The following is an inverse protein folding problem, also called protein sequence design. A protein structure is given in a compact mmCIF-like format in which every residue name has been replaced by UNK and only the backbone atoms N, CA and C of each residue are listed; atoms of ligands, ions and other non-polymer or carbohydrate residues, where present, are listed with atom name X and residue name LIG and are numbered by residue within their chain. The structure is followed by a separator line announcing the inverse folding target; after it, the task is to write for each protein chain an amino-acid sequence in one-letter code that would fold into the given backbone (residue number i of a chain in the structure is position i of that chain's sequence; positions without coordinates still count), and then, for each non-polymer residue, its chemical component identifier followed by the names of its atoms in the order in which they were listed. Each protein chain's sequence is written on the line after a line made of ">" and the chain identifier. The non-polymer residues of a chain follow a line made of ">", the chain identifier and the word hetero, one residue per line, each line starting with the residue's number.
data_IF_255446966958
#
_entry.id   IF_255446966958
#
_cell.length_a   1.000
_cell.length_b   1.000
_cell.length_c   1.000
_cell.angle_alpha   90.00
_cell.angle_beta   90.00
_cell.angle_gamma   90.00
#
_symmetry.space_group_name_H-M   'P 1'
#
loop_
_entity.id
_entity.type
_entity.pdbx_description
1 polymer ?
#
# COMPACT_ATOMS: atom_id res chain seq x y z
N UNK A 1 35.92 48.34 -18.68
CA UNK A 1 35.40 47.66 -17.35
C UNK A 1 34.55 47.02 -17.62
N UNK A 2 33.80 47.31 -18.20
CA UNK A 2 32.06 46.61 -18.22
C UNK A 2 31.88 45.34 -18.76
N UNK A 3 32.47 45.31 -19.84
CA UNK A 3 32.49 43.70 -20.87
C UNK A 3 33.00 42.87 -19.79
N UNK A 4 34.19 43.15 -19.16
CA UNK A 4 34.39 41.46 -18.42
C UNK A 4 33.62 41.18 -17.12
N UNK A 5 33.23 42.13 -16.60
CA UNK A 5 32.17 41.85 -15.88
C UNK A 5 30.69 40.83 -16.06
N UNK A 6 30.40 41.11 -17.24
CA UNK A 6 28.98 40.29 -17.64
C UNK A 6 29.54 39.25 -17.90
N UNK A 7 30.47 38.77 -18.65
CA UNK A 7 31.29 37.45 -18.65
C UNK A 7 31.18 36.52 -17.45
N UNK A 8 31.95 37.58 -16.23
CA UNK A 8 32.02 36.55 -14.88
C UNK A 8 30.66 35.85 -14.66
N UNK A 9 30.09 37.12 -14.65
CA UNK A 9 28.48 36.62 -13.98
C UNK A 9 27.37 35.93 -14.87
N UNK A 10 27.92 35.64 -16.31
CA UNK A 10 27.14 34.43 -16.83
C UNK A 10 27.87 33.07 -17.08
N UNK A 11 28.99 33.13 -16.38
CA UNK A 11 30.17 31.58 -16.30
C UNK A 11 29.82 31.39 -14.96
N UNK A 12 29.41 31.36 -13.92
CA UNK A 12 28.74 31.56 -12.73
C UNK A 12 27.60 31.14 -12.63
N UNK A 13 26.84 31.10 -13.37
CA UNK A 13 25.34 31.05 -13.24
C UNK A 13 24.75 30.11 -14.30
N UNK A 14 25.95 29.80 -15.18
CA UNK A 14 26.13 28.20 -15.63
C UNK A 14 26.92 26.95 -14.84
N UNK A 15 27.75 27.12 -14.09
CA UNK A 15 28.53 26.39 -13.14
C UNK A 15 27.18 26.00 -11.85
N UNK A 16 26.58 27.07 -11.45
CA UNK A 16 25.30 26.96 -10.53
C UNK A 16 24.30 26.07 -11.05
N UNK A 17 24.00 25.88 -12.19
CA UNK A 17 23.34 24.88 -12.94
C UNK A 17 23.29 23.34 -13.06
N UNK A 18 24.62 23.38 -13.71
CA UNK A 18 25.00 21.79 -13.71
C UNK A 18 25.36 21.62 -12.40
N UNK A 19 25.55 22.09 -11.53
CA UNK A 19 25.63 20.86 -10.17
C UNK A 19 24.43 20.54 -9.67
N UNK A 20 23.10 21.53 -9.74
CA UNK A 20 21.82 20.71 -9.69
C UNK A 20 21.06 19.51 -9.86
N UNK A 21 21.96 19.17 -11.05
CA UNK A 21 21.42 17.63 -11.87
C UNK A 21 22.39 16.80 -11.53
N UNK A 22 23.54 16.77 -10.74
CA UNK A 22 24.28 15.70 -10.58
C UNK A 22 23.67 14.87 -9.16
N UNK A 23 23.21 15.92 -8.33
CA UNK A 23 22.61 15.51 -6.81
C UNK A 23 21.20 15.22 -6.92
N UNK A 24 20.06 14.82 -8.03
CA UNK A 24 19.01 14.58 -8.53
C UNK A 24 18.87 13.01 -7.64
N UNK A 25 18.45 12.22 -7.14
CA UNK A 25 18.29 10.56 -6.68
C UNK A 25 17.73 10.61 -8.02
N UNK A 26 18.41 9.16 -8.69
CA UNK A 26 17.87 8.56 -10.02
C UNK A 26 16.55 7.91 -9.71
N UNK A 27 15.20 8.48 -9.72
CA UNK A 27 14.28 7.56 -9.44
C UNK A 27 13.95 6.84 -10.44
N UNK A 28 14.76 6.32 -11.26
CA UNK A 28 14.42 5.24 -12.77
C UNK A 28 14.51 3.92 -12.20
N UNK A 29 15.79 4.24 -11.01
CA UNK A 29 16.36 3.02 -10.64
C UNK A 29 15.66 2.50 -9.23
N UNK A 30 15.24 0.90 -8.97
CA UNK A 30 14.27 0.94 -7.81
C UNK A 30 15.72 0.68 -7.09
N UNK A 31 14.66 1.15 -5.45
CA UNK A 31 14.96 0.96 -4.06
C UNK A 31 15.82 -0.29 -4.08
N UNK A 32 16.74 -0.58 -3.16
CA UNK A 32 17.09 -2.21 -3.06
C UNK A 32 15.92 -2.55 -1.98
N UNK A 33 15.55 -3.56 -1.93
CA UNK A 33 14.59 -4.20 -0.70
C UNK A 33 15.09 -5.31 0.14
N UNK A 34 15.41 -5.17 1.50
CA UNK A 34 15.65 -6.56 1.72
C UNK A 34 14.64 -7.20 2.52
N UNK A 35 14.50 -8.44 2.44
CA UNK A 35 13.40 -8.97 3.29
C UNK A 35 13.81 -9.31 4.39
N UNK A 36 13.05 -9.16 5.42
CA UNK A 36 12.96 -9.99 6.89
C UNK A 36 11.98 -10.56 7.52
N UNK A 37 12.35 -11.65 7.80
CA UNK A 37 11.19 -12.77 8.51
C UNK A 37 11.37 -13.65 9.62
N UNK A 38 10.25 -13.22 10.10
CA UNK A 38 10.48 -14.90 11.42
C UNK A 38 8.88 -15.31 12.19
N UNK A 39 8.95 -16.42 12.38
CA UNK A 39 8.14 -17.17 13.24
C UNK A 39 8.72 -17.68 14.30
N UNK A 40 7.90 -17.26 14.85
CA UNK A 40 7.64 -18.32 16.57
C UNK A 40 6.64 -18.73 17.16
N UNK A 41 6.27 -19.87 17.80
CA UNK A 41 5.52 -20.13 18.88
C UNK A 41 5.76 -20.11 20.15
N UNK A 42 4.39 -19.80 21.21
CA UNK A 42 4.65 -19.36 22.29
C UNK A 42 5.66 -19.98 22.99
N UNK A 43 6.41 -19.70 23.91
CA UNK A 43 7.17 -20.42 24.36
C UNK A 43 6.80 -21.31 25.65
N UNK A 44 6.77 -22.39 25.48
CA UNK A 44 6.62 -23.68 26.73
C UNK A 44 5.82 -24.06 25.95
N UNK A 45 4.99 -24.32 24.68
CA UNK A 45 4.01 -24.46 23.92
C UNK A 45 4.53 -25.73 23.22
N UNK A 46 4.37 -26.95 22.87
CA UNK A 46 5.03 -28.23 22.39
C UNK A 46 3.91 -29.01 21.53
N UNK A 47 2.52 -28.36 21.30
CA UNK A 47 1.58 -28.80 20.61
C UNK A 47 1.43 -29.00 19.54
N UNK A 48 0.48 -29.03 18.10
CA UNK A 48 0.57 -28.99 17.01
C UNK A 48 -0.57 -27.50 16.81
N UNK A 49 -1.37 -27.21 18.38
CA UNK A 49 -2.32 -25.83 18.09
C UNK A 49 -1.56 -24.74 19.03
N UNK A 50 -0.21 -24.98 18.68
CA UNK A 50 0.25 -23.80 19.87
C UNK A 50 0.34 -22.64 19.05
N UNK A 51 0.26 -21.25 20.30
CA UNK A 51 0.13 -20.38 19.12
C UNK A 51 1.23 -19.85 18.57
N UNK A 52 1.29 -18.82 17.48
CA UNK A 52 2.04 -18.81 16.37
C UNK A 52 2.04 -16.80 15.96
N UNK A 53 3.16 -16.33 15.61
CA UNK A 53 3.28 -15.40 14.86
C UNK A 53 4.36 -15.35 14.38
N UNK A 54 3.75 -15.06 13.08
CA UNK A 54 4.32 -14.55 11.79
C UNK A 54 4.53 -13.63 10.88
N UNK A 55 6.08 -13.22 11.13
CA UNK A 55 6.25 -11.27 10.50
C UNK A 55 7.41 -11.55 9.52
N UNK A 56 6.75 -11.06 7.83
CA UNK A 56 7.45 -11.02 7.05
C UNK A 56 7.61 -9.89 6.31
N UNK A 57 8.79 -8.85 6.63
CA UNK A 57 8.18 -7.46 6.32
C UNK A 57 9.83 -6.90 5.60
N UNK A 58 9.61 -5.79 4.54
CA UNK A 58 10.72 -5.28 4.04
C UNK A 58 11.34 -4.49 4.82
N UNK A 59 12.92 -3.97 4.40
CA UNK A 59 14.17 -2.83 4.84
C UNK A 59 14.29 -2.55 3.57
N UNK A 60 14.40 -0.98 3.39
CA UNK A 60 14.78 -0.32 2.35
C UNK A 60 15.69 0.52 2.95
N UNK A 61 17.32 0.32 2.89
CA UNK A 61 18.47 0.62 3.68
C UNK A 61 19.03 2.01 2.86
N UNK A 62 18.31 2.26 1.88
CA UNK A 62 18.31 4.06 1.37
C UNK A 62 18.05 4.78 1.74
N UNK A 63 16.65 4.00 2.65
CA UNK A 63 15.18 4.83 2.91
C UNK A 63 15.07 4.59 4.19
N UNK A 64 15.35 4.64 5.34
CA UNK A 64 15.35 4.36 6.94
C UNK A 64 14.05 5.06 7.06
N UNK A 65 13.58 6.33 6.65
CA UNK A 65 11.86 6.58 6.80
C UNK A 65 10.46 5.79 5.91
N UNK A 66 11.65 5.09 5.14
CA UNK A 66 9.99 4.39 4.48
C UNK A 66 10.07 3.03 5.11
N UNK A 67 11.01 2.78 6.35
CA UNK A 67 10.80 1.32 7.16
C UNK A 67 10.10 1.38 8.20
N UNK A 68 10.05 3.00 8.77
CA UNK A 68 9.36 3.38 9.86
C UNK A 68 7.91 3.24 9.49
N UNK A 69 7.74 4.20 8.28
CA UNK A 69 6.38 3.77 7.45
C UNK A 69 5.77 2.45 7.59
N UNK A 70 6.31 1.57 6.98
CA UNK A 70 5.84 0.29 6.72
C UNK A 70 5.57 -0.53 7.89
N UNK A 71 6.90 -0.35 9.03
CA UNK A 71 6.42 -1.28 10.61
C UNK A 71 5.05 -0.45 11.00
N UNK A 72 4.58 0.99 10.77
CA UNK A 72 3.71 1.76 11.92
C UNK A 72 2.38 0.99 10.67
N UNK A 73 2.41 0.95 9.12
CA UNK A 73 1.42 0.07 8.99
C UNK A 73 0.77 -0.83 9.04
N UNK A 74 1.57 -1.91 9.53
CA UNK A 74 1.39 -3.59 9.91
C UNK A 74 1.16 -3.31 10.94
N UNK A 75 1.53 -2.53 12.26
CA UNK A 75 1.65 -2.60 13.36
C UNK A 75 -0.06 -1.93 13.47
N UNK A 76 -0.54 -0.82 12.48
CA UNK A 76 -2.02 -0.71 12.28
C UNK A 76 -3.19 -1.49 11.80
N UNK A 77 -2.56 -2.34 11.11
CA UNK A 77 -3.28 -3.79 10.86
C UNK A 77 -3.43 -4.59 12.11
N UNK A 78 -3.01 -4.57 13.00
CA UNK A 78 -3.41 -5.32 14.26
C UNK A 78 -4.33 -4.80 14.84
N UNK A 79 -4.63 -3.71 14.92
CA UNK A 79 -5.62 -2.97 15.76
C UNK A 79 -7.18 -3.36 15.92
N UNK A 80 -7.95 -3.76 16.92
CA UNK A 80 -9.02 -4.12 16.98
C UNK A 80 -10.19 -2.80 16.72
N UNK A 81 -9.55 -2.07 17.01
CA UNK A 81 -10.22 -0.26 17.13
C UNK A 81 -8.72 0.90 16.90
N UNK A 82 -9.32 1.89 16.27
CA UNK A 82 -8.60 2.89 15.89
C UNK A 82 -8.13 3.70 17.33
N UNK A 83 -8.51 3.86 18.53
CA UNK A 83 -7.90 4.43 19.42
C UNK A 83 -7.30 3.40 20.31
N UNK A 84 -7.04 2.13 20.46
CA UNK A 84 -5.92 1.33 20.77
C UNK A 84 -4.64 2.18 20.83
N UNK A 85 -3.64 2.14 21.99
CA UNK A 85 -1.93 2.73 21.51
C UNK A 85 -1.84 1.53 20.11
N UNK A 86 0.01 1.82 19.54
CA UNK A 86 0.10 0.89 18.62
C UNK A 86 1.46 0.45 20.02
N UNK A 87 1.91 -0.93 19.45
CA UNK A 87 2.94 -1.36 19.60
C UNK A 87 4.24 -0.81 19.21
N UNK A 88 4.80 -0.53 20.37
CA UNK A 88 6.47 0.11 19.74
C UNK A 88 7.28 -0.07 18.48
N UNK A 89 6.76 -1.75 18.18
CA UNK A 89 7.67 -1.83 17.25
C UNK A 89 6.53 -3.72 16.57
N UNK A 90 7.03 -3.90 15.93
CA UNK A 90 6.86 -5.41 15.43
C UNK A 90 7.37 -6.96 16.54
N UNK A 91 8.17 -6.89 17.27
CA UNK A 91 9.11 -7.42 18.20
C UNK A 91 7.56 -7.36 19.45
N UNK A 92 7.73 -5.79 20.02
CA UNK A 92 6.23 -5.70 21.12
C UNK A 92 5.13 -6.47 20.79
N UNK A 93 4.79 -5.71 19.60
CA UNK A 93 3.41 -6.61 19.43
C UNK A 93 3.50 -8.10 19.12
N UNK A 94 4.40 -8.96 18.54
CA UNK A 94 4.54 -10.01 18.74
C UNK A 94 4.41 -10.71 20.38
N UNK A 95 5.31 -9.84 21.27
CA UNK A 95 5.65 -10.44 22.78
C UNK A 95 4.18 -10.11 23.08
N UNK A 96 3.47 -9.46 23.10
CA UNK A 96 2.20 -8.76 23.36
C UNK A 96 1.02 -9.62 23.39
N UNK A 97 1.07 -10.33 21.97
CA UNK A 97 0.25 -11.59 21.56
C UNK A 97 0.39 -12.50 22.23
N UNK A 98 1.84 -13.12 21.81
CA UNK A 98 2.01 -14.30 22.86
C UNK A 98 1.84 -14.24 24.04
N UNK A 99 1.85 -13.12 24.80
CA UNK A 99 1.36 -13.13 26.71
C UNK A 99 0.09 -13.67 26.77
N UNK A 100 -0.93 -13.15 25.52
CA UNK A 100 -2.50 -13.21 25.60
C UNK A 100 -2.68 -14.42 24.84
N UNK A 101 -2.40 -14.77 24.09
CA UNK A 101 -2.84 -15.73 22.44
C UNK A 101 -2.80 -17.35 23.45
N UNK A 102 -4.00 -18.00 23.59
CA UNK A 102 -4.52 -19.07 23.11
C UNK A 102 -4.49 -20.13 22.68
N UNK A 103 -4.60 -21.45 22.84
CA UNK A 103 -4.52 -22.40 22.00
C UNK A 103 -5.39 -22.80 20.34
N UNK A 104 -4.61 -22.41 19.33
CA UNK A 104 -4.79 -21.96 17.85
C UNK A 104 -4.31 -20.69 17.53
N UNK A 105 -4.52 -19.92 18.17
CA UNK A 105 -4.15 -18.28 18.07
C UNK A 105 -3.34 -18.07 16.99
N UNK A 106 -3.50 -17.50 16.13
CA UNK A 106 -2.18 -16.85 14.88
C UNK A 106 -2.44 -15.46 14.41
N UNK A 107 -0.94 -15.12 14.68
CA UNK A 107 -1.39 -13.44 13.77
C UNK A 107 0.08 -14.01 12.41
N UNK A 108 -0.47 -13.15 11.54
CA UNK A 108 0.53 -13.14 10.04
C UNK A 108 0.66 -11.62 9.68
N UNK A 109 1.15 -11.13 9.91
CA UNK A 109 1.84 -9.63 8.90
C UNK A 109 2.87 -9.94 8.06
N UNK A 110 2.63 -9.16 7.19
CA UNK A 110 3.49 -9.05 5.77
C UNK A 110 3.63 -7.66 5.02
N UNK A 111 4.52 -7.61 4.95
CA UNK A 111 4.97 -6.31 3.87
C UNK A 111 5.69 -6.70 2.55
N UNK A 112 5.39 -6.75 1.42
CA UNK A 112 5.55 -7.12 0.74
C UNK A 112 6.22 -5.49 -0.99
N UNK A 113 6.93 -5.43 -1.25
CA UNK A 113 7.06 -4.58 -2.60
C UNK A 113 6.21 -4.91 -3.66
N UNK A 114 5.08 -4.86 -3.94
CA UNK A 114 4.03 -4.94 -5.46
C UNK A 114 4.68 -4.73 -6.31
N UNK A 115 5.54 -3.51 -6.41
CA UNK A 115 6.51 -3.05 -7.89
C UNK A 115 7.02 -1.41 -7.29
N UNK A 116 8.18 -0.95 -8.11
CA UNK A 116 8.65 0.15 -8.51
C UNK A 116 8.84 0.92 -9.83
N UNK A 117 7.86 1.87 -9.76
CA UNK A 117 8.20 2.41 -10.92
C UNK A 117 8.08 4.05 -10.85
N UNK A 118 8.63 4.75 -11.92
CA UNK A 118 8.30 6.30 -12.01
C UNK A 118 8.29 6.90 -10.55
N UNK A 119 9.74 6.62 -9.98
CA UNK A 119 9.79 7.33 -8.68
C UNK A 119 8.50 6.83 -7.16
N UNK A 120 7.57 5.99 -7.68
CA UNK A 120 6.33 5.09 -6.87
C UNK A 120 7.48 3.80 -6.21
N UNK A 121 7.12 3.59 -4.86
CA UNK A 121 7.02 2.53 -4.46
C UNK A 121 5.62 1.79 -3.77
N UNK A 122 5.28 0.90 -4.43
CA UNK A 122 3.97 0.44 -4.42
C UNK A 122 4.45 -0.63 -3.30
N UNK A 123 4.16 -0.93 -2.18
CA UNK A 123 4.44 -2.11 -0.88
C UNK A 123 2.63 -2.41 -0.33
N UNK A 124 2.45 -3.41 -0.91
CA UNK A 124 0.56 -4.54 -0.43
C UNK A 124 0.91 -4.55 0.77
N UNK A 125 0.57 -4.36 1.75
CA UNK A 125 0.14 -4.94 3.28
C UNK A 125 -1.03 -6.12 3.13
N UNK A 126 -0.31 -7.01 4.31
CA UNK A 126 -1.39 -8.27 4.59
C UNK A 126 -1.38 -8.35 5.95
N UNK A 127 -2.25 -8.82 6.53
CA UNK A 127 -2.01 -9.24 8.40
C UNK A 127 -3.50 -10.33 7.63
N UNK A 128 -3.11 -11.66 8.75
CA UNK A 128 -4.24 -12.12 9.20
C UNK A 128 -4.24 -12.76 10.65
N UNK A 129 -5.58 -11.97 11.12
CA UNK A 129 -5.61 -12.60 12.61
C UNK A 129 -6.69 -13.94 13.04
N UNK A 130 -6.31 -14.96 13.65
CA UNK A 130 -6.91 -16.00 14.08
C UNK A 130 -7.40 -15.97 15.62
N UNK A 131 -8.32 -16.02 16.05
CA UNK A 131 -8.77 -16.12 17.53
C UNK A 131 -9.45 -16.93 17.76
N UNK A 132 -9.17 -18.58 16.80
CA UNK A 132 -10.10 -19.59 17.45
C UNK A 132 -11.17 -19.67 17.36
N UNK A 133 -11.64 -18.63 16.42
CA UNK A 133 -13.40 -18.60 15.50
C UNK A 133 -13.69 -20.10 14.36
N UNK A 134 -14.98 -19.48 13.97
CA UNK A 134 -14.91 -20.33 12.74
C UNK A 134 -13.83 -19.87 11.41
N UNK A 135 -13.25 -19.02 11.31
CA UNK A 135 -11.94 -18.66 10.20
C UNK A 135 -11.31 -17.62 10.82
N UNK A 136 -9.75 -17.34 10.45
CA UNK A 136 -9.59 -16.33 10.79
C UNK A 136 -9.63 -14.82 9.97
N UNK A 137 -9.44 -13.62 10.50
CA UNK A 137 -9.91 -12.59 9.76
C UNK A 137 -8.83 -12.07 9.02
N UNK A 138 -8.71 -11.77 7.85
CA UNK A 138 -7.22 -11.38 6.45
C UNK A 138 -7.32 -9.87 6.61
N UNK A 139 -6.47 -8.84 6.73
CA UNK A 139 -6.77 -7.54 6.01
C UNK A 139 -5.61 -7.32 5.04
N UNK A 140 -5.73 -6.23 4.21
CA UNK A 140 -5.22 -5.67 3.03
C UNK A 140 -4.75 -4.36 3.42
N UNK A 141 -3.93 -3.94 2.91
CA UNK A 141 -3.67 -2.41 2.50
C UNK A 141 -2.47 -2.02 1.59
N UNK A 142 -2.22 -0.99 1.15
CA UNK A 142 -1.49 -0.36 -0.18
C UNK A 142 -0.85 0.67 0.87
N UNK A 143 0.60 0.91 0.23
CA UNK A 143 1.32 2.11 0.17
C UNK A 143 1.87 2.61 -0.78
N UNK A 144 1.05 3.62 -1.23
CA UNK A 144 2.13 4.67 -2.46
C UNK A 144 2.96 5.40 -1.94
N UNK A 145 4.38 4.85 -1.96
CA UNK A 145 5.36 6.05 -1.35
C UNK A 145 5.82 6.57 -2.67
N UNK A 146 5.79 7.94 -2.61
CA UNK A 146 6.55 8.86 -3.78
C UNK A 146 8.11 9.05 -3.47
N UNK A 147 8.64 8.58 -3.71
CA UNK A 147 10.29 9.25 -3.58
C UNK A 147 10.40 10.23 -3.94
N UNK A 148 9.97 11.06 -4.85
CA UNK A 148 9.83 12.55 -5.56
C UNK A 148 9.90 13.41 -4.10
N UNK A 149 8.57 13.09 -3.55
CA UNK A 149 7.58 14.24 -2.64
C UNK A 149 8.24 13.23 -0.85
N UNK A 150 9.22 12.73 -1.03
CA UNK A 150 9.59 11.87 0.20
C UNK A 150 8.06 11.34 1.11
N UNK A 151 6.57 11.24 0.84
CA UNK A 151 5.61 11.14 1.31
C UNK A 151 5.18 10.13 0.87
N UNK A 152 3.93 9.37 2.04
CA UNK A 152 2.89 8.27 1.12
C UNK A 152 2.05 9.53 0.47
N UNK A 153 1.67 8.72 -0.50
CA UNK A 153 0.16 9.65 -1.09
C UNK A 153 -1.10 9.25 -0.79
N UNK A 154 -1.90 10.21 -0.45
CA UNK A 154 -3.21 10.05 0.12
C UNK A 154 -4.24 10.29 -1.50
N UNK A 155 -5.56 9.71 -1.47
CA UNK A 155 -6.39 9.84 -2.61
C UNK A 155 -6.09 11.24 -3.05
N UNK A 156 -6.01 12.24 -2.37
CA UNK A 156 -6.26 13.82 -2.44
C UNK A 156 -4.92 13.71 -3.12
N UNK A 157 -4.19 13.38 -3.12
CA UNK A 157 -2.47 13.48 -3.29
C UNK A 157 -2.26 12.80 -4.88
N UNK A 158 -3.39 12.02 -5.23
CA UNK A 158 -3.60 11.40 -6.75
C UNK A 158 -4.20 12.17 -7.80
N UNK A 159 -5.04 12.85 -6.88
CA UNK A 159 -6.09 13.26 -7.62
C UNK A 159 -6.16 14.72 -8.20
N UNK A 160 -6.70 15.01 -9.23
CA UNK A 160 -6.99 16.45 -9.46
C UNK A 160 -8.21 16.67 -8.83
N UNK A 161 -7.58 18.11 -8.46
CA UNK A 161 -8.52 19.00 -7.14
C UNK A 161 -10.17 19.00 -8.02
N UNK A 162 -11.13 18.57 -6.90
CA UNK A 162 -12.54 18.18 -7.33
C UNK A 162 -12.82 17.36 -7.80
N UNK A 163 -12.08 16.15 -8.40
CA UNK A 163 -12.08 15.07 -9.40
C UNK A 163 -12.68 13.63 -8.44
N UNK A 164 -12.72 13.91 -7.13
CA UNK A 164 -13.06 12.60 -6.47
C UNK A 164 -14.27 11.50 -6.70
N UNK A 165 -15.48 12.30 -6.74
CA UNK A 165 -16.53 11.85 -7.47
C UNK A 165 -16.51 11.25 -8.86
N UNK A 166 -15.96 12.13 -9.44
CA UNK A 166 -15.92 11.27 -10.66
C UNK A 166 -14.75 9.88 -10.60
N UNK A 167 -13.88 10.23 -10.03
CA UNK A 167 -12.83 8.65 -9.29
C UNK A 167 -13.84 7.72 -8.81
N UNK A 168 -14.51 7.67 -8.13
CA UNK A 168 -15.87 7.01 -7.48
C UNK A 168 -16.75 6.18 -8.00
N UNK A 169 -17.20 6.82 -8.98
CA UNK A 169 -17.91 6.30 -10.72
C UNK A 169 -17.54 6.09 -11.50
N UNK A 170 -16.23 5.97 -11.56
CA UNK A 170 -14.94 4.96 -12.70
C UNK A 170 -14.98 4.00 -11.85
N UNK A 171 -14.46 3.80 -10.71
CA UNK A 171 -14.19 2.82 -9.58
C UNK A 171 -15.62 1.75 -9.54
N UNK A 172 -17.16 2.62 -9.80
CA UNK A 172 -18.07 1.73 -9.60
C UNK A 172 -18.52 1.12 -11.00
N UNK A 173 -18.31 1.59 -11.95
CA UNK A 173 -18.25 0.78 -12.83
C UNK A 173 -17.54 0.01 -13.08
N UNK A 174 -15.94 0.18 -12.57
CA UNK A 174 -15.16 -0.97 -12.85
C UNK A 174 -15.71 -2.42 -11.66
N UNK A 175 -16.47 -2.10 -10.79
CA UNK A 175 -17.12 -2.91 -9.88
C UNK A 175 -18.10 -3.95 -11.11
N UNK A 176 -19.14 -2.85 -11.52
CA UNK A 176 -19.79 -3.43 -12.39
C UNK A 176 -19.82 -4.27 -13.93
N UNK A 177 -18.18 -4.21 -13.94
CA UNK A 177 -17.34 -4.75 -15.12
C UNK A 177 -17.04 -6.18 -14.36
N UNK A 178 -16.44 -5.94 -13.37
CA UNK A 178 -16.39 -7.21 -12.55
C UNK A 178 -17.53 -8.31 -12.26
N UNK A 179 -18.62 -7.16 -11.80
CA UNK A 179 -19.95 -8.65 -11.81
C UNK A 179 -20.20 -9.34 -13.07
N UNK A 180 -19.76 -7.95 -13.99
CA UNK A 180 -20.60 -8.87 -15.48
C UNK A 180 -19.29 -9.85 -16.12
N UNK A 181 -18.15 -9.84 -15.17
CA UNK A 181 -17.00 -10.70 -15.89
C UNK A 181 -16.94 -11.81 -14.86
N UNK A 182 -17.61 -11.86 -13.74
CA UNK A 182 -17.45 -13.53 -12.85
C UNK A 182 -19.17 -13.55 -12.60
N UNK A 183 -20.10 -13.31 -13.62
CA UNK A 183 -21.83 -13.81 -14.29
C UNK A 183 -22.01 -13.39 -12.77
N UNK A 184 -22.06 -12.87 -12.10
CA UNK A 184 -22.56 -11.93 -10.57
C UNK A 184 -23.77 -11.34 -10.45
N UNK A 185 -23.67 -10.63 -12.17
CA UNK A 185 -24.67 -9.36 -12.40
C UNK A 185 -25.98 -9.95 -12.63
N UNK A 186 -26.31 -11.58 -12.97
CA UNK A 186 -27.41 -11.95 -12.96
C UNK A 186 -28.12 -12.61 -11.73
N UNK A 187 -27.42 -12.34 -10.65
CA UNK A 187 -28.05 -12.78 -9.37
C UNK A 187 -28.60 -11.46 -8.72
N UNK A 188 -29.47 -11.04 -8.78
CA UNK A 188 -30.28 -10.21 -8.36
C UNK A 188 -29.82 -9.90 -6.59
N UNK A 189 -29.96 -11.34 -6.19
CA UNK A 189 -29.88 -11.08 -4.50
C UNK A 189 -27.85 -10.73 -4.45
N UNK A 190 -27.48 -11.50 -4.79
CA UNK A 190 -26.09 -10.98 -5.03
C UNK A 190 -25.25 -9.78 -5.00
N UNK A 191 -26.36 -8.79 -6.40
CA UNK A 191 -26.03 -7.59 -6.36
C UNK A 191 -26.67 -6.41 -5.42
N UNK A 192 -27.71 -6.62 -4.74
CA UNK A 192 -28.29 -6.31 -3.48
C UNK A 192 -27.49 -6.33 -1.93
N UNK A 193 -26.67 -7.25 -2.08
CA UNK A 193 -26.32 -8.02 -0.30
C UNK A 193 -25.03 -7.30 -0.81
N UNK A 194 -24.29 -7.12 -2.19
CA UNK A 194 -22.66 -6.83 -2.45
C UNK A 194 -22.95 -5.79 -3.55
N UNK A 195 -23.38 -4.86 -2.66
CA UNK A 195 -23.08 -3.22 -3.43
C UNK A 195 -21.67 -2.92 -3.36
N UNK A 196 -21.36 -1.75 -4.72
CA UNK A 196 -20.21 -1.21 -4.65
C UNK A 196 -20.17 -0.23 -3.54
N UNK A 197 -19.16 -0.40 -3.17
CA UNK A 197 -18.05 0.27 -1.77
C UNK A 197 -17.11 0.65 -2.20
N UNK A 198 -16.83 1.97 -1.70
CA UNK A 198 -15.34 3.07 -1.91
C UNK A 198 -14.64 2.12 -0.45
N UNK A 199 -13.15 1.87 -0.99
CA UNK A 199 -11.78 1.30 -0.43
C UNK A 199 -11.07 2.32 -0.18
N UNK A 200 -10.17 2.18 1.17
CA UNK A 200 -9.03 2.70 1.46
C UNK A 200 -7.77 2.26 0.77
N UNK A 201 -7.65 1.33 -0.20
CA UNK A 201 -6.90 0.18 -0.34
C UNK A 201 -7.07 0.57 -1.72
N UNK A 202 -5.86 1.47 -2.27
CA UNK A 202 -5.53 1.95 -3.35
C UNK A 202 -4.23 1.53 -3.79
N UNK A 203 -3.83 1.13 -5.07
CA UNK A 203 -1.92 0.84 -5.40
C UNK A 203 -1.96 1.69 -6.77
N UNK A 204 -1.23 2.80 -7.33
CA UNK A 204 -0.65 3.03 -8.60
C UNK A 204 -0.01 2.01 -9.29
N UNK A 205 -0.59 0.89 -9.66
CA UNK A 205 0.36 0.06 -10.77
C UNK A 205 0.51 0.49 -11.71
N UNK A 206 1.95 -0.25 -12.46
CA UNK A 206 2.24 0.48 -13.63
C UNK A 206 0.97 0.72 -14.88
N UNK A 207 0.49 -1.43 -14.69
CA UNK A 207 -0.70 -0.96 -15.49
C UNK A 207 -1.84 -0.68 -15.00
N UNK A 208 -2.59 -0.59 -14.21
CA UNK A 208 -4.14 -0.02 -13.91
C UNK A 208 -3.45 1.00 -12.53
N UNK A 209 -4.75 1.44 -12.10
CA UNK A 209 -5.19 2.12 -10.34
C UNK A 209 -5.87 0.95 -10.21
N UNK A 210 -5.28 0.10 -9.24
CA UNK A 210 -5.88 -0.73 -8.58
C UNK A 210 -6.58 -0.58 -7.10
N UNK A 211 -7.90 -0.99 -7.12
CA UNK A 211 -8.96 -1.36 -5.85
C UNK A 211 -8.63 -1.99 -5.15
N UNK A 212 -8.15 -2.52 -4.06
CA UNK A 212 -8.45 -3.76 -3.23
C UNK A 212 -9.26 -4.04 -2.13
N UNK A 213 -10.09 -4.71 -1.70
CA UNK A 213 -11.54 -5.01 -0.83
C UNK A 213 -10.93 -5.90 -0.25
N UNK A 214 -11.12 -5.84 1.57
CA UNK A 214 -11.26 -6.87 2.11
C UNK A 214 -12.44 -7.96 1.66
N UNK A 215 -12.45 -9.05 2.56
CA UNK A 215 -13.52 -10.24 2.50
C UNK A 215 -14.70 -9.53 3.06
N UNK A 216 -16.00 -9.60 2.79
CA UNK A 216 -17.40 -9.14 2.71
C UNK A 216 -17.58 -7.98 2.70
N UNK A 217 -16.37 -6.98 1.90
CA UNK A 217 -16.54 -5.59 1.45
C UNK A 217 -17.84 -5.65 0.09
N UNK A 218 -17.19 -6.13 -0.88
CA UNK A 218 -18.00 -6.37 -2.78
C UNK A 218 -18.52 -7.73 -2.50
N UNK A 219 -18.41 -8.97 -1.79
CA UNK A 219 -18.50 -10.06 -1.93
C UNK A 219 -17.97 -11.12 -0.82
N UNK A 220 -18.88 -12.07 -0.51
CA UNK A 220 -18.46 -13.04 0.31
C UNK A 220 -17.54 -13.27 0.61
N UNK A 221 -16.69 -13.61 1.66
CA UNK A 221 -15.65 -14.44 2.35
C UNK A 221 -15.21 -15.33 1.40
N UNK A 222 -15.72 -16.68 1.11
CA UNK A 222 -15.43 -17.52 0.10
C UNK A 222 -14.74 -16.85 -1.80
N UNK A 223 -14.90 -15.70 -1.82
CA UNK A 223 -14.86 -15.08 -3.01
C UNK A 223 -12.91 -14.65 -2.42
N UNK A 224 -12.76 -14.45 -1.39
CA UNK A 224 -11.50 -13.66 -1.36
C UNK A 224 -11.51 -12.18 -1.10
N UNK A 225 -9.96 -11.15 -1.30
CA UNK A 225 -10.07 -10.45 -1.72
C UNK A 225 -10.32 -10.51 -3.19
N UNK A 226 -11.31 -8.94 -3.50
CA UNK A 226 -11.55 -8.39 -4.71
C UNK A 226 -10.40 -7.28 -4.75
N UNK A 227 -9.93 -7.68 -6.39
CA UNK A 227 -9.51 -6.60 -7.02
C UNK A 227 -10.06 -6.09 -8.41
N UNK A 228 -10.22 -4.52 -8.02
CA UNK A 228 -10.90 -3.55 -9.27
C UNK A 228 -9.64 -3.10 -10.22
N UNK A 229 -9.76 -3.05 -11.48
CA UNK A 229 -8.66 -2.37 -11.82
C UNK A 229 -9.44 -1.54 -12.91
N UNK A 230 -8.68 -0.05 -12.96
CA UNK A 230 -8.89 0.93 -14.01
C UNK A 230 -7.77 1.24 -14.64
N UNK A 231 -7.91 0.70 -15.96
CA UNK A 231 -7.29 1.87 -16.44
C UNK A 231 -6.76 2.67 -16.67
N UNK A 232 -5.44 3.57 -16.60
CA UNK A 232 -5.12 5.09 -16.65
C UNK A 232 -5.86 5.83 -17.85
N UNK A 233 -6.00 5.37 -19.00
CA UNK A 233 -7.24 5.92 -20.15
C UNK A 233 -8.51 6.51 -19.53
N UNK A 234 -9.10 5.90 -18.39
CA UNK A 234 -10.50 5.79 -18.02
C UNK A 234 -10.05 6.96 -16.75
N UNK A 235 -9.26 7.30 -16.43
CA UNK A 235 -8.72 8.59 -15.33
C UNK A 235 -8.09 9.52 -16.09
N UNK A 236 -8.32 9.73 -17.09
CA UNK A 236 -7.48 11.27 -17.75
C UNK A 236 -8.63 12.12 -17.68
N UNK A 237 -7.48 13.65 -16.88
CA UNK A 237 -8.04 14.58 -16.02
C UNK A 237 -8.88 14.00 -14.55
N UNK A 238 -8.40 12.52 -14.35
CA UNK A 238 -9.10 12.71 -12.86
C UNK A 238 -8.14 12.13 -12.24
N UNK A 239 -7.02 11.72 -12.29
CA UNK A 239 -5.53 11.33 -11.69
C UNK A 239 -4.68 12.51 -12.60
N UNK A 240 -3.91 13.07 -11.12
CA UNK A 240 -2.85 14.57 -11.59
C UNK A 240 -2.13 13.53 -12.72
N UNK A 241 -1.50 13.57 -13.97
CA UNK A 241 -1.12 13.60 -15.17
C UNK A 241 0.58 13.49 -15.00
N UNK A 242 1.36 13.47 -13.57
CA UNK A 242 2.41 13.41 -13.02
C UNK A 242 2.75 11.65 -12.64
N UNK A 243 1.54 10.97 -12.65
CA UNK A 243 1.22 9.68 -12.17
C UNK A 243 0.95 8.69 -12.49
N UNK A 244 0.55 9.48 -14.12
CA UNK A 244 0.32 8.07 -15.22
C UNK A 244 1.74 7.57 -15.52
N UNK A 245 2.17 6.34 -15.74
CA UNK A 245 2.91 5.58 -15.89
C UNK A 245 4.13 6.36 -16.88
N UNK A 246 5.20 5.59 -17.28
CA UNK A 246 6.45 6.20 -18.34
C UNK A 246 6.25 7.51 -18.28
N UNK A 247 5.89 8.63 -17.32
CA UNK A 247 6.22 10.33 -17.24
C UNK A 247 6.81 11.11 -16.76
N UNK A 248 7.55 9.51 -15.57
CA UNK A 248 8.51 10.27 -14.89
C UNK A 248 10.22 10.41 -15.24
#
# INVERSE_FOLDING_TARGET
>A
MTLVKLTTVAVLALALGACQSLFQPNMRTPLEVKRDRWEHIKPGCNTADCPLVNIDTIHFPANPKLDVIVEKRLLQMTQDNQHSALPASLKAYEDQFMATAETRNSSYLQAKVREQHDGLVIIELSSYLDTGGAHGMPGRGFINYSRQQDKVLTLQDMLVPGQEATFWKTAEEAHKAWLISTGMDKDAEFVKTWPFRQTPHIALTYGAVVLKYEVYAIAPYSMGHIELKIPYPRLNGVIKPELFPGRG
#
